data_IF_907322748022
#
_entry.id   IF_907322748022
#
_cell.length_a   1.000
_cell.length_b   1.000
_cell.length_c   1.000
_cell.angle_alpha   90.00
_cell.angle_beta   90.00
_cell.angle_gamma   90.00
#
_symmetry.space_group_name_H-M   'P 1'
#
loop_
_entity.id
_entity.type
_entity.pdbx_description
1 polymer ?
#
# COMPACT_ATOMS: atom_id res chain seq x y z
N UNK A 1 -22.51 58.05 -25.44
CA UNK A 1 -21.87 56.98 -25.51
C UNK A 1 -20.62 56.60 -24.53
N UNK A 2 -20.19 57.41 -23.58
CA UNK A 2 -19.28 56.93 -22.79
C UNK A 2 -19.67 55.97 -21.72
N UNK A 3 -20.92 55.97 -21.09
CA UNK A 3 -21.87 55.39 -20.32
C UNK A 3 -22.01 54.33 -20.60
N UNK A 4 -22.51 53.90 -22.14
CA UNK A 4 -22.90 52.43 -22.56
C UNK A 4 -21.98 51.60 -22.49
N UNK A 5 -20.60 52.23 -23.30
CA UNK A 5 -19.12 51.43 -22.60
C UNK A 5 -18.83 51.10 -21.47
N UNK A 6 -18.82 51.51 -20.54
CA UNK A 6 -18.54 51.59 -19.06
C UNK A 6 -19.45 50.54 -18.29
N UNK A 7 -20.88 50.43 -19.21
CA UNK A 7 -22.17 49.69 -18.34
C UNK A 7 -22.01 48.07 -19.54
N UNK A 8 -21.56 48.25 -20.23
CA UNK A 8 -20.61 46.54 -21.03
C UNK A 8 -19.67 45.94 -20.67
N UNK A 9 -18.92 47.03 -19.93
CA UNK A 9 -17.34 46.04 -19.32
C UNK A 9 -18.10 45.64 -17.83
N UNK A 10 -18.60 46.28 -17.22
CA UNK A 10 -19.25 45.46 -15.70
C UNK A 10 -19.95 44.76 -15.68
N UNK A 11 -20.73 44.29 -16.82
CA UNK A 11 -21.85 43.14 -17.21
C UNK A 11 -21.10 42.52 -17.47
N UNK A 12 -19.90 42.76 -18.70
CA UNK A 12 -19.12 41.29 -18.82
C UNK A 12 -18.08 40.92 -17.77
N UNK A 13 -17.78 41.68 -16.77
CA UNK A 13 -17.12 41.66 -15.58
C UNK A 13 -17.70 40.67 -15.05
N UNK A 14 -18.93 40.41 -14.39
CA UNK A 14 -19.83 40.16 -13.73
C UNK A 14 -19.66 38.72 -14.57
N UNK A 15 -20.72 39.02 -15.78
CA UNK A 15 -20.87 37.68 -16.35
C UNK A 15 -19.48 36.59 -16.21
N UNK A 16 -18.29 37.09 -16.38
CA UNK A 16 -17.15 36.38 -16.04
C UNK A 16 -16.87 35.92 -14.79
N UNK A 17 -17.13 36.17 -13.99
CA UNK A 17 -16.97 36.28 -12.46
C UNK A 17 -18.09 35.21 -12.39
N UNK A 18 -19.56 35.46 -12.98
CA UNK A 18 -20.56 34.23 -12.40
C UNK A 18 -19.71 33.11 -13.15
N UNK A 19 -19.45 33.02 -14.42
CA UNK A 19 -19.03 31.94 -14.67
C UNK A 19 -17.74 31.08 -14.46
N UNK A 20 -16.55 31.63 -13.81
CA UNK A 20 -15.85 31.32 -12.79
C UNK A 20 -16.34 30.79 -11.75
N UNK A 21 -17.17 31.25 -11.16
CA UNK A 21 -17.93 30.70 -10.06
C UNK A 21 -18.35 29.32 -10.23
N UNK A 22 -19.01 29.41 -11.37
CA UNK A 22 -19.82 28.27 -11.70
C UNK A 22 -19.07 27.13 -12.08
N UNK A 23 -17.87 27.23 -12.46
CA UNK A 23 -16.72 26.10 -13.18
C UNK A 23 -16.16 25.80 -11.65
N UNK A 24 -15.99 26.90 -10.85
CA UNK A 24 -15.19 26.74 -9.73
C UNK A 24 -16.23 25.78 -9.04
N UNK A 25 -17.04 25.80 -8.46
CA UNK A 25 -18.63 25.10 -8.11
C UNK A 25 -18.39 23.78 -8.62
N UNK A 26 -18.78 23.30 -10.10
CA UNK A 26 -18.71 22.23 -10.85
C UNK A 26 -17.62 21.22 -10.69
N UNK A 27 -16.30 22.21 -10.57
CA UNK A 27 -14.74 21.13 -10.79
C UNK A 27 -15.01 19.87 -9.73
N UNK A 28 -14.67 18.71 -10.20
CA UNK A 28 -14.17 18.07 -9.18
C UNK A 28 -13.10 18.08 -7.88
N UNK A 29 -13.41 17.36 -6.99
CA UNK A 29 -12.79 17.51 -5.74
C UNK A 29 -10.91 17.13 -6.82
N UNK A 30 -10.61 16.15 -7.23
CA UNK A 30 -9.75 15.60 -8.30
C UNK A 30 -8.92 16.36 -8.96
N UNK A 31 -10.12 17.19 -9.70
CA UNK A 31 -9.80 18.35 -11.01
C UNK A 31 -8.83 19.84 -9.73
N UNK A 32 -9.48 19.95 -8.66
CA UNK A 32 -8.54 20.84 -7.74
C UNK A 32 -7.25 20.74 -6.86
N UNK A 33 -7.16 19.10 -7.01
CA UNK A 33 -5.76 18.36 -6.70
C UNK A 33 -5.24 18.11 -7.63
N UNK A 34 -5.16 18.11 -9.03
CA UNK A 34 -4.65 18.11 -10.20
C UNK A 34 -4.64 19.29 -10.48
N UNK A 35 -4.71 20.52 -10.33
CA UNK A 35 -4.45 21.89 -10.78
C UNK A 35 -3.53 22.30 -9.61
N UNK A 36 -3.58 22.07 -8.37
CA UNK A 36 -2.72 22.32 -7.26
C UNK A 36 -1.77 22.04 -7.72
N UNK A 37 -1.30 20.44 -7.84
CA UNK A 37 0.01 19.67 -8.34
C UNK A 37 0.40 20.27 -9.17
N UNK A 38 -0.03 20.74 -10.74
CA UNK A 38 0.06 20.90 -11.93
C UNK A 38 0.87 22.25 -11.59
N UNK A 39 0.44 23.52 -10.73
CA UNK A 39 0.71 24.83 -10.18
C UNK A 39 2.15 24.40 -9.22
N UNK A 40 2.26 23.58 -8.57
CA UNK A 40 3.38 22.89 -7.73
C UNK A 40 4.46 22.53 -8.67
N UNK A 41 4.46 22.08 -9.13
CA UNK A 41 5.39 21.10 -10.73
C UNK A 41 6.21 22.21 -11.43
N UNK A 42 5.17 22.99 -11.92
CA UNK A 42 5.41 23.70 -13.17
C UNK A 42 5.76 25.46 -13.38
N UNK A 43 5.12 25.75 -12.12
CA UNK A 43 5.25 27.51 -11.38
C UNK A 43 6.85 27.21 -11.10
N UNK A 44 8.04 28.49 -11.89
CA UNK A 44 9.07 28.72 -11.22
C UNK A 44 9.14 28.91 -9.69
N UNK A 45 8.02 29.74 -9.02
CA UNK A 45 7.60 30.23 -7.98
C UNK A 45 8.34 29.47 -6.60
N UNK A 46 7.84 27.98 -7.27
CA UNK A 46 7.98 26.71 -6.56
C UNK A 46 9.71 26.07 -6.44
N UNK A 47 10.19 26.54 -7.70
CA UNK A 47 11.52 25.93 -7.52
C UNK A 47 12.09 25.04 -8.81
N UNK A 48 11.48 24.80 -9.44
CA UNK A 48 10.94 24.04 -10.71
C UNK A 48 11.86 22.36 -10.10
N UNK A 49 10.71 21.42 -9.55
CA UNK A 49 10.67 20.19 -8.70
C UNK A 49 11.15 19.05 -9.87
N UNK A 50 10.79 19.47 -11.17
CA UNK A 50 11.26 18.62 -12.47
C UNK A 50 12.29 18.91 -13.07
N UNK A 51 13.17 19.66 -12.41
CA UNK A 51 13.86 20.51 -13.25
C UNK A 51 14.19 20.74 -14.74
N UNK A 52 12.53 21.48 -15.31
CA UNK A 52 12.06 21.65 -16.72
C UNK A 52 13.42 22.17 -17.42
N UNK A 53 13.65 22.58 -18.69
CA UNK A 53 14.31 23.85 -19.29
C UNK A 53 13.17 24.17 -19.74
N UNK A 54 13.45 25.18 -20.50
CA UNK A 54 12.79 26.16 -21.41
C UNK A 54 12.44 25.10 -22.91
N UNK A 55 11.21 25.41 -23.29
CA UNK A 55 10.94 24.60 -24.73
C UNK A 55 10.61 22.96 -24.54
N UNK A 56 10.78 22.74 -23.32
CA UNK A 56 10.49 20.89 -22.80
C UNK A 56 9.11 20.09 -23.24
N UNK A 57 8.73 19.36 -23.39
CA UNK A 57 7.33 18.95 -23.31
C UNK A 57 6.44 18.17 -22.00
N UNK A 58 5.76 19.09 -21.17
CA UNK A 58 5.14 18.92 -20.02
C UNK A 58 4.74 17.57 -20.09
N UNK A 59 4.93 17.26 -18.44
CA UNK A 59 4.51 15.86 -18.50
C UNK A 59 3.12 16.11 -18.24
N UNK A 60 1.99 14.95 -18.80
CA UNK A 60 0.31 14.90 -18.24
C UNK A 60 0.13 14.39 -17.05
N UNK A 61 -0.67 14.83 -16.27
CA UNK A 61 -0.54 15.03 -15.11
C UNK A 61 -2.76 13.98 -15.23
N UNK A 62 -2.91 13.26 -14.59
CA UNK A 62 -3.97 12.78 -14.53
C UNK A 62 -4.43 12.55 -13.12
N UNK A 63 -5.81 12.93 -12.73
CA UNK A 63 -6.26 12.72 -11.40
C UNK A 63 -7.43 12.29 -11.00
N UNK A 64 -7.92 11.23 -10.18
CA UNK A 64 -9.16 10.68 -10.25
C UNK A 64 -9.29 9.93 -9.14
N UNK A 65 -10.50 10.28 -8.16
CA UNK A 65 -10.64 9.92 -6.84
C UNK A 65 -11.21 8.13 -7.45
N UNK A 66 -10.36 7.27 -6.21
CA UNK A 66 -10.63 5.93 -6.76
C UNK A 66 -11.39 5.29 -5.85
N UNK A 67 -11.93 5.64 -4.74
CA UNK A 67 -12.94 5.81 -3.17
C UNK A 67 -12.81 6.82 -2.37
N UNK A 68 -13.84 7.12 -1.48
CA UNK A 68 -13.70 8.26 -0.95
C UNK A 68 -12.92 8.60 0.34
N UNK A 69 -12.23 10.00 -0.62
CA UNK A 69 -11.28 10.58 0.05
C UNK A 69 -9.90 9.62 -0.29
N UNK A 70 -9.98 8.87 -1.55
CA UNK A 70 -8.54 8.67 -1.89
C UNK A 70 -8.22 8.88 -2.82
N UNK A 71 -6.86 9.29 -3.56
CA UNK A 71 -6.97 10.02 -5.10
C UNK A 71 -5.53 9.28 -5.19
N UNK A 72 -5.94 9.10 -6.88
CA UNK A 72 -4.53 8.50 -8.03
C UNK A 72 -4.48 9.83 -8.33
N UNK A 73 -3.11 9.52 -8.75
CA UNK A 73 -2.13 10.49 -10.07
C UNK A 73 -1.19 10.13 -10.03
N UNK A 74 -1.26 10.26 -11.61
CA UNK A 74 -0.12 9.71 -12.92
C UNK A 74 0.32 10.82 -13.29
N UNK A 75 1.77 10.98 -13.62
CA UNK A 75 2.46 11.56 -14.36
C UNK A 75 3.21 10.93 -15.22
N UNK A 76 3.14 11.29 -16.59
CA UNK A 76 4.33 10.41 -17.71
C UNK A 76 5.31 10.27 -17.88
N UNK A 77 6.49 9.74 -17.82
CA UNK A 77 7.82 9.88 -17.63
C UNK A 77 8.33 10.54 -19.20
N UNK A 78 7.39 11.96 -19.78
CA UNK A 78 7.78 12.26 -21.40
C UNK A 78 9.12 12.82 -21.61
N UNK A 79 9.30 13.87 -20.38
CA UNK A 79 10.52 14.92 -20.18
C UNK A 79 11.72 14.80 -19.50
N UNK A 80 10.89 13.26 -18.18
CA UNK A 80 11.57 13.03 -17.52
C UNK A 80 11.69 11.42 -16.36
N UNK A 81 12.62 11.31 -15.84
CA UNK A 81 12.97 9.81 -16.09
C UNK A 81 11.91 9.35 -15.00
N UNK A 82 11.19 7.56 -14.50
CA UNK A 82 10.51 7.08 -13.79
C UNK A 82 11.11 7.79 -12.09
N UNK A 83 12.59 7.87 -12.35
CA UNK A 83 13.16 7.93 -10.79
C UNK A 83 13.04 9.33 -10.39
N UNK A 84 13.40 10.31 -11.45
CA UNK A 84 13.20 11.55 -10.72
C UNK A 84 11.30 12.49 -10.43
N UNK A 85 10.89 11.58 -11.34
CA UNK A 85 9.50 11.70 -10.58
C UNK A 85 9.00 10.80 -9.61
N UNK A 86 9.94 10.12 -8.98
CA UNK A 86 9.49 9.33 -8.02
C UNK A 86 9.64 10.24 -6.94
N UNK A 87 11.43 11.18 -6.90
CA UNK A 87 11.21 11.84 -5.65
C UNK A 87 10.70 12.91 -5.50
N UNK A 88 9.90 13.50 -6.22
CA UNK A 88 8.79 14.74 -6.44
C UNK A 88 7.83 14.21 -5.35
N UNK A 89 7.50 13.12 -4.35
CA UNK A 89 6.58 13.40 -3.59
C UNK A 89 6.31 13.77 -2.56
N UNK A 90 7.56 14.29 -1.92
CA UNK A 90 7.07 15.14 -1.11
C UNK A 90 6.77 16.75 -1.87
N UNK A 91 7.42 17.02 -3.09
CA UNK A 91 6.63 18.06 -3.40
C UNK A 91 5.01 18.13 -3.92
N UNK A 92 4.68 16.46 -4.18
CA UNK A 92 3.47 16.61 -4.56
C UNK A 92 3.11 16.80 -3.38
N UNK A 93 3.09 16.10 -2.12
CA UNK A 93 2.73 16.17 -1.03
C UNK A 93 2.13 17.87 -0.39
N UNK A 94 3.51 18.74 -0.97
CA UNK A 94 3.64 19.98 0.06
C UNK A 94 3.01 20.73 -1.02
N UNK A 95 2.17 20.40 -2.27
CA UNK A 95 1.00 21.12 -2.88
C UNK A 95 0.04 21.03 -2.49
N UNK A 96 -0.35 20.24 -1.81
CA UNK A 96 -1.41 20.12 -1.05
C UNK A 96 -1.89 21.17 0.42
N UNK A 97 -2.96 22.23 0.03
CA UNK A 97 -3.00 23.43 1.06
C UNK A 97 -4.37 23.84 1.33
N UNK A 98 -4.63 24.50 2.25
CA UNK A 98 -5.92 24.89 2.61
C UNK A 98 -6.88 23.39 2.81
N UNK A 99 -8.11 23.32 2.39
CA UNK A 99 -8.82 21.94 2.93
C UNK A 99 -8.42 20.75 2.59
N UNK A 100 -7.12 20.23 1.55
CA UNK A 100 -5.97 19.56 1.51
C UNK A 100 -5.31 19.25 1.75
N UNK A 101 -4.97 20.25 2.77
CA UNK A 101 -3.48 20.50 4.03
C UNK A 101 -3.41 19.03 4.65
N UNK A 102 -4.59 17.91 4.68
CA UNK A 102 -4.18 16.82 5.41
C UNK A 102 -3.90 15.78 4.85
N UNK A 103 -3.97 16.26 3.51
CA UNK A 103 -3.84 14.97 2.67
C UNK A 103 -2.13 14.86 2.18
N UNK A 104 -1.51 13.66 1.95
CA UNK A 104 -0.60 13.42 1.13
C UNK A 104 -0.31 12.35 0.72
N UNK A 105 1.10 12.12 0.25
CA UNK A 105 1.07 10.76 -1.03
C UNK A 105 1.81 10.00 0.23
N UNK A 106 1.01 8.74 0.16
CA UNK A 106 1.34 7.07 0.68
C UNK A 106 1.89 6.52 0.10
N UNK A 107 1.88 6.20 -0.92
CA UNK A 107 2.44 5.39 -2.11
C UNK A 107 2.81 6.03 -2.93
N UNK A 108 3.84 5.53 -4.17
CA UNK A 108 4.48 5.90 -5.37
C UNK A 108 4.85 4.39 -5.77
N UNK A 109 4.33 4.22 -6.89
CA UNK A 109 4.35 3.12 -7.95
C UNK A 109 4.94 3.50 -8.80
N UNK A 110 5.43 2.51 -9.96
CA UNK A 110 5.60 3.09 -11.48
C UNK A 110 5.28 1.42 -12.19
N UNK A 111 4.61 2.11 -13.01
CA UNK A 111 3.67 1.33 -14.55
C UNK A 111 5.22 0.04 -15.04
N UNK A 112 4.75 -0.91 -15.02
CA UNK A 112 5.23 -1.83 -15.71
C UNK A 112 6.41 -1.68 -17.06
N UNK A 113 5.47 -0.56 -17.73
CA UNK A 113 6.34 -0.36 -18.79
C UNK A 113 7.30 0.98 -19.02
N UNK A 114 6.96 1.24 -17.42
CA UNK A 114 8.05 2.85 -17.11
C UNK A 114 7.78 4.14 -17.89
N UNK A 115 6.47 4.56 -18.21
CA UNK A 115 6.13 5.25 -19.12
C UNK A 115 5.35 6.06 -18.05
N UNK A 116 5.44 5.97 -16.77
CA UNK A 116 3.97 6.34 -16.10
C UNK A 116 4.70 6.50 -14.77
N UNK A 117 4.29 7.01 -13.61
CA UNK A 117 4.44 6.74 -12.10
C UNK A 117 3.41 7.40 -11.53
N UNK A 118 2.72 6.83 -10.77
CA UNK A 118 1.37 6.50 -10.16
C UNK A 118 1.84 6.89 -8.40
N UNK A 119 1.02 7.45 -7.64
CA UNK A 119 0.71 8.38 -6.72
C UNK A 119 0.05 8.12 -5.84
N UNK A 120 -0.50 7.46 -4.86
CA UNK A 120 -2.02 7.10 -3.69
C UNK A 120 -1.73 8.43 -3.15
N UNK A 121 -3.23 8.99 -2.98
CA UNK A 121 -2.72 10.28 -2.00
C UNK A 121 -3.82 10.48 -1.05
N UNK A 122 -3.65 10.18 0.10
CA UNK A 122 -4.73 10.16 1.62
C UNK A 122 -4.59 10.92 2.08
N UNK A 123 -5.92 11.36 2.91
CA UNK A 123 -5.96 11.93 4.43
C UNK A 123 -5.17 11.20 5.84
N UNK A 124 -3.70 12.08 5.48
CA UNK A 124 -2.63 11.03 6.47
C UNK A 124 -3.29 11.68 8.41
N UNK A 125 -4.31 12.59 8.05
CA UNK A 125 -4.96 13.38 9.60
C UNK A 125 -5.86 12.09 10.41
N UNK A 126 -6.58 11.43 9.13
CA UNK A 126 -7.25 10.35 10.22
C UNK A 126 -6.81 9.79 10.81
N UNK A 127 -7.23 9.36 11.60
CA UNK A 127 -6.83 7.89 13.10
C UNK A 127 -7.12 6.62 12.28
N UNK A 128 -6.36 6.05 12.13
CA UNK A 128 -6.60 4.76 11.67
C UNK A 128 -6.15 3.58 12.16
N UNK A 129 -5.74 4.15 13.33
CA UNK A 129 -5.13 3.12 15.02
C UNK A 129 -6.38 2.33 15.09
N UNK A 130 -6.05 0.78 15.47
CA UNK A 130 -7.28 0.01 16.03
C UNK A 130 -6.78 -0.01 17.64
N UNK A 131 -8.14 0.59 18.42
CA UNK A 131 -8.39 -0.02 19.60
C UNK A 131 -9.16 -1.14 19.60
N UNK A 132 -8.66 -2.16 20.50
CA UNK A 132 -9.39 -2.96 21.22
C UNK A 132 -9.56 -3.35 22.39
N UNK A 133 -10.80 -3.73 22.75
CA UNK A 133 -10.46 -4.32 24.31
C UNK A 133 -10.66 -5.52 24.60
N UNK A 134 -10.82 -6.48 23.22
CA UNK A 134 -10.82 -7.85 23.75
C UNK A 134 -10.36 -8.52 22.44
N UNK A 135 -9.38 -9.70 22.45
CA UNK A 135 -8.96 -10.44 21.33
C UNK A 135 -9.84 -10.53 20.36
N UNK A 136 -10.90 -11.24 20.58
CA UNK A 136 -11.74 -11.72 19.30
C UNK A 136 -11.93 -10.61 18.86
N UNK A 137 -12.21 -9.13 18.68
CA UNK A 137 -12.11 -8.14 18.12
C UNK A 137 -11.28 -8.01 17.06
N UNK A 138 -10.32 -8.31 17.58
CA UNK A 138 -9.05 -8.63 16.14
C UNK A 138 -9.16 -9.87 15.48
N UNK A 139 -10.28 -10.82 15.72
CA UNK A 139 -10.50 -11.88 14.57
C UNK A 139 -10.14 -11.51 13.13
N UNK A 140 -9.58 -12.08 12.15
CA UNK A 140 -10.10 -11.53 10.97
C UNK A 140 -11.04 -11.90 10.20
N UNK A 141 -12.01 -11.08 9.47
CA UNK A 141 -12.90 -11.92 8.37
C UNK A 141 -12.60 -13.12 7.76
N UNK A 142 -11.47 -12.69 6.84
CA UNK A 142 -10.70 -13.81 6.00
C UNK A 142 -9.15 -14.12 6.69
N UNK A 143 -9.18 -15.84 6.59
CA UNK A 143 -8.01 -16.26 7.31
C UNK A 143 -6.23 -15.68 6.95
N UNK A 144 -6.77 -15.38 5.62
CA UNK A 144 -5.37 -14.68 5.14
C UNK A 144 -5.01 -13.75 5.18
N UNK A 145 -6.30 -12.38 5.76
CA UNK A 145 -5.68 -11.16 5.81
C UNK A 145 -5.93 -10.78 6.89
N UNK A 146 -4.48 -10.27 7.97
CA UNK A 146 -4.27 -9.57 9.01
C UNK A 146 -4.45 -8.33 8.43
N UNK A 147 -5.19 -7.48 10.01
CA UNK A 147 -5.58 -6.48 9.74
C UNK A 147 -4.39 -5.49 10.74
N UNK A 148 -3.52 -4.63 10.23
CA UNK A 148 -2.50 -3.86 10.82
C UNK A 148 -3.37 -2.16 11.14
N UNK A 149 -4.10 -1.67 10.31
CA UNK A 149 -4.46 -0.58 10.84
C UNK A 149 -6.30 -0.67 10.05
N UNK A 150 -6.74 0.43 10.59
CA UNK A 150 -8.47 0.16 9.91
C UNK A 150 -7.95 0.66 8.27
N UNK A 151 -8.80 -0.41 7.74
CA UNK A 151 -8.91 -0.39 6.01
C UNK A 151 -7.38 -0.70 5.66
N UNK A 152 -6.19 -1.65 6.05
CA UNK A 152 -4.98 -1.89 5.68
C UNK A 152 -4.67 -3.22 6.07
N UNK A 153 -4.64 -4.14 5.36
CA UNK A 153 -4.41 -5.60 5.48
C UNK A 153 -3.10 -6.41 4.94
N UNK A 154 -2.76 -6.84 5.46
CA UNK A 154 -1.28 -8.20 5.14
C UNK A 154 -2.00 -9.14 4.50
N UNK A 155 -1.83 -9.39 3.04
CA UNK A 155 -2.63 -10.40 2.35
C UNK A 155 -1.34 -11.40 2.34
N UNK A 156 -1.65 -12.50 3.53
CA UNK A 156 -0.79 -14.05 3.54
C UNK A 156 -0.61 -14.69 2.26
N UNK A 157 -1.93 -14.51 1.19
CA UNK A 157 -1.46 -15.41 -0.60
C UNK A 157 -0.38 -15.03 -1.06
N UNK A 158 -0.45 -13.37 -0.77
CA UNK A 158 0.89 -12.58 -1.77
C UNK A 158 1.72 -12.05 -0.48
N UNK A 159 1.45 -12.00 0.39
CA UNK A 159 3.37 -11.30 1.56
C UNK A 159 3.11 -12.69 2.17
N UNK A 160 3.88 -13.65 1.92
CA UNK A 160 4.32 -14.55 3.09
C UNK A 160 5.39 -14.60 4.05
N UNK A 161 5.95 -13.71 3.89
CA UNK A 161 7.07 -12.95 4.81
C UNK A 161 7.10 -11.44 4.86
N UNK A 162 7.47 -11.15 6.64
CA UNK A 162 7.29 -10.16 7.21
C UNK A 162 8.82 -9.51 7.47
N UNK A 163 9.02 -8.40 7.49
CA UNK A 163 10.34 -7.60 8.14
C UNK A 163 9.58 -6.59 9.04
N UNK A 164 9.54 -6.22 10.21
CA UNK A 164 9.26 -4.94 11.39
C UNK A 164 10.61 -4.58 11.76
N UNK A 165 10.47 -3.36 11.10
CA UNK A 165 11.72 -2.45 11.85
C UNK A 165 11.56 -1.14 12.19
N UNK A 166 12.23 -0.44 13.32
CA UNK A 166 11.76 1.38 13.42
C UNK A 166 12.74 0.76 14.87
N UNK A 167 12.29 2.07 14.93
CA UNK A 167 13.40 2.81 16.33
C UNK A 167 12.83 2.54 18.11
N UNK A 168 13.61 2.77 18.65
CA UNK A 168 13.11 1.91 20.65
C UNK A 168 11.90 3.11 20.41
N UNK A 169 10.74 2.28 21.22
CA UNK A 169 9.53 2.99 21.81
C UNK A 169 8.98 3.26 20.98
N UNK A 170 8.64 2.47 19.72
CA UNK A 170 7.87 3.42 18.10
C UNK A 170 6.96 2.16 18.15
N UNK A 171 6.52 1.35 19.42
CA UNK A 171 5.65 0.52 19.36
C UNK A 171 5.74 -0.45 18.38
N UNK A 172 6.73 -1.31 18.35
CA UNK A 172 6.98 -2.39 17.45
C UNK A 172 6.52 -3.64 17.81
N UNK A 173 7.05 -3.76 18.98
CA UNK A 173 6.57 -4.89 19.69
C UNK A 173 5.30 -5.06 20.12
N UNK A 174 4.33 -4.20 20.01
CA UNK A 174 3.02 -4.29 20.12
C UNK A 174 2.47 -4.90 18.86
N UNK A 175 2.38 -3.78 17.66
CA UNK A 175 2.54 -4.17 16.30
C UNK A 175 2.99 -5.50 15.89
N UNK A 176 3.88 -6.12 16.74
CA UNK A 176 4.16 -7.72 16.11
C UNK A 176 3.71 -8.43 17.07
N UNK A 177 2.83 -8.52 18.10
CA UNK A 177 2.16 -9.00 18.83
C UNK A 177 0.70 -9.05 18.06
N UNK A 178 0.39 -7.92 17.83
CA UNK A 178 -0.71 -8.09 17.42
C UNK A 178 -1.46 -8.75 16.27
N UNK A 179 -0.29 -9.24 15.48
CA UNK A 179 -0.39 -9.50 14.09
C UNK A 179 -0.27 -11.34 14.15
N UNK A 180 0.25 -11.88 15.17
CA UNK A 180 0.26 -13.17 15.75
C UNK A 180 -1.20 -13.53 16.68
N UNK A 181 -1.47 -12.80 17.44
CA UNK A 181 -3.11 -12.62 18.42
C UNK A 181 -3.77 -12.93 17.38
N UNK A 182 -4.23 -12.57 15.91
CA UNK A 182 -5.27 -12.66 15.23
C UNK A 182 -5.43 -13.84 14.08
N UNK A 183 -4.06 -14.68 14.32
CA UNK A 183 -4.13 -15.81 13.45
C UNK A 183 -3.96 -16.94 14.51
N UNK A 184 -3.81 -16.92 16.20
CA UNK A 184 -4.10 -17.74 17.38
C UNK A 184 -6.10 -17.18 17.37
N UNK A 185 -6.38 -16.39 17.08
CA UNK A 185 -7.84 -15.94 17.46
C UNK A 185 -8.41 -16.66 16.43
N UNK A 186 -8.24 -16.77 14.86
CA UNK A 186 -8.49 -17.73 14.09
C UNK A 186 -8.56 -19.30 14.31
N UNK A 187 -7.48 -19.48 15.09
CA UNK A 187 -7.57 -21.01 15.54
C UNK A 187 -6.59 -21.85 14.48
N UNK A 188 -6.58 -23.25 15.00
CA UNK A 188 -5.70 -24.31 13.49
C UNK A 188 -6.69 -24.45 12.53
N UNK A 189 -6.02 -24.48 11.30
CA UNK A 189 -7.15 -24.89 10.08
C UNK A 189 -7.02 -26.39 10.11
N UNK A 190 -7.65 -27.19 9.14
CA UNK A 190 -7.68 -28.81 9.23
C UNK A 190 -6.52 -29.01 8.58
N UNK A 191 -5.12 -28.58 8.45
CA UNK A 191 -4.39 -28.74 7.53
C UNK A 191 -3.21 -28.55 8.53
N UNK A 192 -3.73 -28.38 10.09
CA UNK A 192 -2.50 -28.48 10.71
C UNK A 192 -1.46 -27.22 11.17
N UNK A 193 -2.01 -26.11 10.72
CA UNK A 193 -1.12 -24.60 10.44
C UNK A 193 -1.26 -24.56 12.40
N UNK A 194 -0.12 -23.98 12.32
CA UNK A 194 0.48 -23.63 13.55
C UNK A 194 1.25 -22.34 13.52
N UNK A 195 1.10 -21.82 14.73
CA UNK A 195 2.58 -20.37 15.12
C UNK A 195 3.05 -21.15 16.20
N UNK A 196 4.39 -20.79 15.39
CA UNK A 196 5.70 -20.98 16.46
C UNK A 196 6.19 -19.53 16.69
N UNK A 197 6.25 -19.20 17.70
CA UNK A 197 7.30 -18.19 18.40
C UNK A 197 8.68 -18.01 19.06
N UNK A 198 9.91 -17.44 18.21
CA UNK A 198 11.30 -17.66 18.78
C UNK A 198 11.52 -16.18 18.86
N UNK A 199 11.83 -16.53 20.70
CA UNK A 199 12.28 -14.59 21.21
C UNK A 199 13.82 -15.59 21.44
N UNK A 200 14.79 -15.30 21.23
CA UNK A 200 16.50 -15.73 21.57
C UNK A 200 16.66 -14.36 22.34
N UNK A 201 16.12 -13.48 22.51
CA UNK A 201 16.39 -11.79 23.32
C UNK A 201 16.00 -12.65 24.50
N UNK A 202 15.52 -13.21 25.00
CA UNK A 202 14.71 -13.51 26.22
C UNK A 202 13.62 -11.98 26.93
N UNK A 203 13.09 -11.92 26.04
CA UNK A 203 12.71 -10.54 25.94
C UNK A 203 11.35 -10.65 26.37
N UNK A 204 10.13 -10.36 25.89
CA UNK A 204 8.30 -9.82 26.85
C UNK A 204 7.98 -10.88 26.37
N UNK A 205 8.29 -12.20 24.52
CA UNK A 205 7.83 -13.22 24.29
C UNK A 205 8.26 -14.50 25.18
N UNK A 206 9.57 -14.31 25.44
CA UNK A 206 9.93 -15.82 26.32
C UNK A 206 8.98 -16.24 27.66
N UNK A 207 7.87 -15.00 28.07
CA UNK A 207 7.37 -15.24 28.96
C UNK A 207 5.90 -15.68 28.78
N UNK A 208 5.76 -16.11 27.45
CA UNK A 208 4.60 -16.87 27.10
C UNK A 208 5.11 -18.05 26.86
N UNK A 209 3.87 -19.37 27.59
CA UNK A 209 4.14 -20.82 27.16
C UNK A 209 4.16 -21.11 25.55
N UNK A 210 5.02 -22.26 25.17
CA UNK A 210 5.79 -22.63 24.30
C UNK A 210 6.06 -21.22 23.41
N UNK A 211 6.92 -20.53 23.71
CA UNK A 211 7.62 -19.57 23.37
C UNK A 211 9.24 -20.59 23.39
N UNK A 212 9.95 -20.87 21.87
CA UNK A 212 11.03 -21.47 21.83
C UNK A 212 12.49 -20.11 22.15
N UNK A 213 13.33 -20.21 23.24
CA UNK A 213 13.98 -19.29 23.82
C UNK A 213 15.20 -19.95 24.26
N UNK A 214 15.96 -19.28 24.50
CA UNK A 214 17.70 -20.00 24.95
C UNK A 214 17.61 -20.65 26.46
N UNK A 215 17.75 -22.11 26.49
CA UNK A 215 17.97 -22.67 27.64
C UNK A 215 18.76 -22.30 28.66
N UNK A 216 18.91 -22.68 29.94
CA UNK A 216 19.24 -21.97 31.32
C UNK A 216 20.86 -22.05 31.08
N UNK A 217 21.61 -22.56 30.34
CA UNK A 217 22.93 -22.71 30.07
C UNK A 217 23.20 -21.75 28.75
N UNK A 218 21.98 -20.85 28.47
CA UNK A 218 22.69 -20.36 27.06
C UNK A 218 22.51 -20.89 26.23
N UNK A 219 22.45 -22.23 25.77
CA UNK A 219 22.26 -22.80 24.68
C UNK A 219 20.86 -22.36 23.90
N UNK A 220 20.82 -22.85 22.47
CA UNK A 220 19.85 -22.84 21.49
C UNK A 220 18.96 -24.08 21.11
N UNK A 221 19.11 -24.77 22.30
CA UNK A 221 18.90 -26.37 21.37
C UNK A 221 16.99 -26.37 21.30
N UNK A 222 16.31 -25.54 22.14
CA UNK A 222 14.76 -25.62 21.55
C UNK A 222 14.35 -24.31 20.47
N UNK A 223 15.38 -23.60 20.43
CA UNK A 223 15.64 -22.73 18.84
C UNK A 223 15.74 -24.02 18.06
N UNK A 224 16.52 -24.20 17.99
CA UNK A 224 17.16 -25.10 16.97
C UNK A 224 16.04 -26.42 16.35
N UNK A 225 15.81 -27.03 17.49
CA UNK A 225 14.28 -28.18 17.37
C UNK A 225 13.28 -27.22 16.34
N UNK A 226 12.83 -25.94 16.82
CA UNK A 226 11.80 -25.40 16.22
C UNK A 226 12.05 -25.07 14.65
N UNK A 227 13.23 -24.81 14.26
CA UNK A 227 13.43 -24.50 13.29
C UNK A 227 13.76 -25.67 12.39
N UNK A 228 14.09 -27.18 12.94
CA UNK A 228 13.94 -28.01 11.98
C UNK A 228 12.67 -28.67 11.65
N UNK A 229 11.93 -28.64 12.96
CA UNK A 229 10.17 -29.19 12.79
C UNK A 229 9.78 -28.50 11.55
N UNK A 230 10.23 -27.17 11.89
CA UNK A 230 9.59 -25.66 10.22
C UNK A 230 10.02 -26.48 9.25
N UNK A 231 11.26 -26.58 8.94
CA UNK A 231 12.11 -27.32 7.74
C UNK A 231 11.41 -28.50 7.06
N UNK A 232 11.16 -29.40 8.22
CA UNK A 232 10.28 -31.09 8.25
C UNK A 232 9.58 -30.42 7.47
N UNK A 233 8.22 -29.88 7.76
CA UNK A 233 7.19 -29.59 7.33
C UNK A 233 7.18 -28.77 6.11
N UNK A 234 8.38 -27.69 5.66
CA UNK A 234 7.67 -27.45 4.35
C UNK A 234 8.14 -28.59 3.50
N UNK A 235 8.97 -29.63 3.91
CA UNK A 235 9.36 -30.49 2.73
C UNK A 235 7.96 -31.42 2.71
N UNK A 236 7.70 -31.53 3.80
CA UNK A 236 6.31 -32.73 3.94
C UNK A 236 5.47 -31.94 2.83
N UNK A 237 5.00 -30.67 2.57
CA UNK A 237 4.02 -30.06 2.03
C UNK A 237 4.46 -30.18 0.53
N UNK A 238 5.76 -29.52 0.41
CA UNK A 238 6.07 -29.44 -0.90
C UNK A 238 6.01 -31.12 -1.72
N UNK A 239 6.37 -32.29 -0.65
CA UNK A 239 6.06 -33.76 -1.35
C UNK A 239 4.68 -33.84 -1.53
N UNK A 240 3.74 -33.41 -0.84
CA UNK A 240 2.21 -33.61 -0.94
C UNK A 240 1.87 -32.81 -2.37
N UNK A 241 2.15 -31.70 -2.44
CA UNK A 241 1.91 -30.50 -3.53
C UNK A 241 1.91 -31.89 -4.85
N UNK A 242 3.94 -31.96 -4.80
CA UNK A 242 3.74 -32.79 -5.89
C UNK A 242 3.76 -34.35 -6.15
N UNK A 243 3.45 -34.91 -5.39
CA UNK A 243 2.80 -36.11 -5.73
C UNK A 243 1.03 -35.44 -6.07
N UNK A 244 0.61 -34.49 -5.80
CA UNK A 244 -0.94 -34.03 -6.36
C UNK A 244 -0.51 -33.77 -7.51
N UNK A 245 0.68 -32.84 -8.07
CA UNK A 245 0.55 -32.25 -9.53
C UNK A 245 0.81 -33.23 -10.47
N UNK A 246 1.72 -34.72 -10.21
CA UNK A 246 1.62 -35.83 -10.47
C UNK A 246 0.41 -36.29 -10.96
N UNK A 247 -0.20 -36.49 -10.08
CA UNK A 247 -1.72 -37.39 -9.80
C UNK A 247 -2.41 -36.44 -10.80
N UNK A 248 -2.57 -35.12 -10.90
CA UNK A 248 -3.49 -34.57 -11.59
C UNK A 248 -2.88 -34.22 -13.47
N UNK A 249 -1.32 -34.44 -13.34
CA UNK A 249 -0.84 -34.72 -14.58
C UNK A 249 -1.25 -36.32 -15.27
N UNK A 250 -1.10 -37.32 -14.70
CA UNK A 250 -1.75 -38.36 -15.09
C UNK A 250 -3.06 -38.31 -15.43
N UNK A 251 -4.19 -37.54 -14.71
CA UNK A 251 -5.61 -37.63 -14.65
C UNK A 251 -5.63 -36.83 -16.15
N UNK A 252 -5.09 -35.33 -16.43
CA UNK A 252 -4.87 -35.09 -17.68
C UNK A 252 -4.27 -35.81 -18.66
N UNK A 253 -3.41 -36.65 -18.76
CA UNK A 253 -2.91 -37.65 -19.77
C UNK A 253 -3.98 -38.73 -19.79
N UNK A 254 -4.69 -39.06 -19.04
CA UNK A 254 -5.20 -40.19 -19.24
C UNK A 254 -6.49 -39.30 -19.64
N UNK A 255 -7.41 -38.14 -19.69
CA UNK A 255 -8.59 -37.62 -20.23
C UNK A 255 -8.51 -36.86 -21.26
N UNK A 256 -7.48 -37.34 -22.17
CA UNK A 256 -7.00 -36.64 -24.01
C UNK A 256 -6.84 -35.01 -23.70
N UNK A 257 -5.75 -34.51 -24.11
CA UNK A 257 -5.25 -34.07 -25.66
C UNK A 257 -6.62 -32.82 -26.27
N UNK A 258 -7.81 -31.94 -25.37
CA UNK A 258 -7.90 -31.21 -25.79
C UNK A 258 -8.22 -29.88 -25.21
N UNK A 259 -7.41 -29.30 -23.94
CA UNK A 259 -7.67 -28.19 -23.29
C UNK A 259 -6.07 -28.15 -22.93
N UNK A 260 -5.28 -26.61 -23.41
CA UNK A 260 -4.35 -26.58 -23.07
C UNK A 260 -4.17 -25.88 -21.51
N UNK A 261 -3.58 -26.79 -20.77
CA UNK A 261 -3.20 -26.41 -19.07
C UNK A 261 -2.42 -25.59 -18.96
N UNK A 262 -2.92 -24.50 -18.70
CA UNK A 262 -1.63 -23.16 -18.34
C UNK A 262 -1.51 -24.14 -16.90
N UNK A 263 -0.04 -24.33 -16.40
CA UNK A 263 0.04 -24.45 -15.37
C UNK A 263 1.15 -22.94 -14.98
N UNK A 264 0.54 -22.43 -13.59
CA UNK A 264 1.24 -21.03 -13.15
C UNK A 264 2.67 -21.49 -12.68
N UNK A 265 3.77 -21.51 -13.51
CA UNK A 265 5.22 -21.71 -12.88
C UNK A 265 4.80 -19.97 -11.50
N UNK A 266 4.82 -20.36 -10.82
CA UNK A 266 5.39 -19.58 -9.65
C UNK A 266 6.48 -19.63 -9.45
N UNK A 267 7.24 -18.16 -9.62
CA UNK A 267 8.61 -18.05 -9.63
C UNK A 267 8.95 -17.31 -8.55
#
# INVERSE_FOLDING_TARGET
MMYHITLFFFVLGILAALAALWIAVKQSEADKIRIMIRKRLFSSEYGNPLHLQESERLPKIKCWETEQGIFKITITTTCCTANEIREISSSVSAALNGKYAQYAVTETYVETAFNLVGFRIENVKIDRSITVHSADALKPNEHTKLIVQKGTYIDLTTSGSMLFAGKTRSGKTTGVISIPMQALTAGRDNYGSQLCIIDPKQAELSRLPHTATLDEDGEARGILEALKQFADAIKERQCVLNELSEEKRRCCALVGSKFPCFIPLYR
#
